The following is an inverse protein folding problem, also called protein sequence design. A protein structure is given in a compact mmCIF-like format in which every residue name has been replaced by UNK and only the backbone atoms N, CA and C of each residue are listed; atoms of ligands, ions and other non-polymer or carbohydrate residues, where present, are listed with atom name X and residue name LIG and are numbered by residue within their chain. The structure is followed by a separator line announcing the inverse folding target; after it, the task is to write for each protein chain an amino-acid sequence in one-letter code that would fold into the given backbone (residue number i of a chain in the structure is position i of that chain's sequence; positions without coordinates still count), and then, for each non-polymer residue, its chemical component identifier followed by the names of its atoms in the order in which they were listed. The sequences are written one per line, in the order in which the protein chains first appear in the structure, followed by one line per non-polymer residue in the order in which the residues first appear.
data_IF_183631847762
#
_entry.id   IF_183631847762
#
_cell.length_a   1.000
_cell.length_b   1.000
_cell.length_c   1.000
_cell.angle_alpha   90.00
_cell.angle_beta   90.00
_cell.angle_gamma   90.00
#
_symmetry.space_group_name_H-M   'P 1'
#
loop_
_entity.id
_entity.type
_entity.pdbx_description
1 polymer ?
#
# COMPACT_ATOMS: atom_id res chain seq x y z
N UNK A 1 -14.07 13.00 -3.45
CA UNK A 1 -13.15 12.43 -2.59
C UNK A 1 -11.99 12.11 -3.79
N UNK A 2 -10.88 12.67 -3.28
CA UNK A 2 -9.89 12.64 -4.12
C UNK A 2 -9.33 10.83 -4.34
N UNK A 3 -8.63 10.44 -5.71
CA UNK A 3 -8.14 9.47 -5.60
C UNK A 3 -7.41 8.73 -4.84
N UNK A 4 -7.40 7.72 -4.02
CA UNK A 4 -6.62 7.22 -3.39
C UNK A 4 -5.25 6.12 -4.24
N UNK A 5 -4.19 5.93 -3.96
CA UNK A 5 -3.06 5.18 -4.67
C UNK A 5 -3.59 3.49 -4.65
N UNK A 6 -3.27 3.16 -3.35
CA UNK A 6 -3.23 2.30 -3.00
C UNK A 6 -5.01 1.18 -3.05
N UNK A 7 -6.09 1.88 -2.79
CA UNK A 7 -6.99 1.85 -3.27
C UNK A 7 -7.08 1.25 -4.66
N UNK A 8 -6.84 2.34 -5.52
CA UNK A 8 -6.74 2.01 -6.67
C UNK A 8 -6.22 0.84 -7.72
N UNK A 9 -5.21 0.54 -7.20
CA UNK A 9 -3.95 -0.87 -7.53
C UNK A 9 -4.86 -2.20 -6.53
N UNK A 10 -5.50 -1.79 -5.42
CA UNK A 10 -6.44 -3.11 -4.96
C UNK A 10 -7.54 -3.66 -5.39
N UNK A 11 -8.21 -2.49 -6.16
CA UNK A 11 -9.43 -2.76 -7.24
C UNK A 11 -8.95 -2.97 -8.44
N UNK A 12 -7.32 -2.68 -8.69
CA UNK A 12 -6.94 -3.61 -9.87
C UNK A 12 -6.70 -4.38 -10.00
N UNK A 13 -6.10 -5.45 -8.84
CA UNK A 13 -5.89 -6.70 -8.49
C UNK A 13 -7.13 -7.48 -8.30
N UNK A 14 -7.72 -6.80 -7.36
CA UNK A 14 -9.08 -8.04 -7.20
C UNK A 14 -9.73 -7.77 -8.67
N UNK A 15 -9.73 -7.12 -9.93
CA UNK A 15 -10.39 -7.16 -10.85
C UNK A 15 -9.63 -8.21 -12.03
N UNK A 16 -8.36 -8.58 -11.85
CA UNK A 16 -7.72 -8.75 -12.73
C UNK A 16 -7.82 -10.71 -12.41
N UNK A 17 -8.36 -11.01 -11.19
CA UNK A 17 -8.32 -12.35 -10.70
C UNK A 17 -6.94 -12.87 -10.65
N UNK A 18 -6.13 -12.55 -10.84
CA UNK A 18 -4.34 -13.09 -10.88
C UNK A 18 -3.77 -12.87 -9.69
N UNK A 19 -4.51 -12.14 -8.57
CA UNK A 19 -3.48 -11.77 -7.54
C UNK A 19 -4.46 -11.97 -5.58
N UNK A 20 -3.91 -12.62 -4.99
CA UNK A 20 -4.43 -12.79 -3.67
C UNK A 20 -3.95 -11.51 -3.11
N UNK A 21 -4.88 -10.65 -3.02
CA UNK A 21 -4.31 -8.84 -2.74
C UNK A 21 -4.88 -8.43 -0.95
N UNK A 22 -4.30 -7.71 -0.46
CA UNK A 22 -4.69 -7.45 0.67
C UNK A 22 -4.38 -5.79 0.40
N UNK A 23 -5.72 -4.75 1.35
CA UNK A 23 -5.62 -3.41 1.51
C UNK A 23 -5.35 -3.46 2.62
N UNK A 24 -4.59 -2.68 4.08
CA UNK A 24 -4.89 -1.69 5.03
C UNK A 24 -4.91 -3.25 5.71
N UNK A 25 -5.34 -4.38 5.99
CA UNK A 25 -5.71 -4.89 6.83
C UNK A 25 -5.07 -6.74 6.54
N UNK A 26 -4.13 -7.03 7.34
CA UNK A 26 -3.38 -8.31 6.78
C UNK A 26 -3.48 -9.30 8.09
N UNK A 27 -3.07 -10.38 8.21
CA UNK A 27 -3.09 -11.29 9.58
C UNK A 27 -3.33 -12.73 9.68
N UNK A 28 -2.50 -13.67 9.78
CA UNK A 28 -2.53 -15.31 9.78
C UNK A 28 -4.28 -15.47 9.47
N UNK A 29 -4.59 -16.28 8.32
CA UNK A 29 -5.16 -17.05 7.96
C UNK A 29 -5.81 -17.63 8.81
N UNK A 30 -6.67 -17.10 10.12
CA UNK A 30 -7.28 -18.40 11.29
C UNK A 30 -7.85 -19.67 10.58
N UNK A 31 -8.16 -20.60 10.18
CA UNK A 31 -9.46 -21.51 10.07
C UNK A 31 -10.20 -20.96 11.02
N UNK A 32 -11.09 -20.47 10.10
CA UNK A 32 -12.57 -20.19 11.50
C UNK A 32 -13.21 -21.71 12.24
N UNK A 33 -12.76 -22.61 13.00
CA UNK A 33 -13.07 -23.26 13.68
C UNK A 33 -14.51 -23.20 13.82
N UNK A 34 -15.40 -23.90 13.18
CA UNK A 34 -17.55 -23.85 13.22
C UNK A 34 -17.79 -22.95 13.44
N UNK A 35 -18.20 -22.26 12.44
CA UNK A 35 -19.46 -21.50 12.36
C UNK A 35 -20.32 -21.55 11.11
N UNK A 36 -21.23 -22.75 11.24
CA UNK A 36 -21.86 -22.19 9.77
C UNK A 36 -22.56 -21.77 9.85
N UNK A 37 -21.57 -20.04 8.59
CA UNK A 37 -22.31 -19.61 7.79
C UNK A 37 -20.89 -18.86 7.42
N UNK A 38 -21.01 -18.96 6.17
CA UNK A 38 -20.16 -18.78 5.06
C UNK A 38 -19.71 -17.30 5.29
N UNK A 39 -18.60 -17.20 5.78
CA UNK A 39 -17.88 -15.75 4.88
C UNK A 39 -16.14 -16.17 5.54
N UNK A 40 -15.25 -15.73 4.94
CA UNK A 40 -13.96 -15.81 5.13
C UNK A 40 -14.07 -14.47 5.78
N UNK A 41 -13.89 -14.78 7.42
CA UNK A 41 -13.94 -13.22 8.12
C UNK A 41 -11.94 -13.47 8.36
N UNK A 42 -11.56 -12.40 7.19
CA UNK A 42 -10.17 -11.98 7.61
C UNK A 42 -9.97 -11.32 8.64
N UNK A 43 -8.59 -11.90 9.76
CA UNK A 43 -8.24 -11.15 10.66
C UNK A 43 -7.85 -9.68 10.45
N UNK A 44 -8.78 -9.06 10.88
CA UNK A 44 -8.46 -7.43 10.78
C UNK A 44 -7.42 -6.74 11.13
N UNK A 45 -6.03 -6.97 11.30
CA UNK A 45 -5.16 -6.35 11.96
C UNK A 45 -4.57 -5.38 10.93
N UNK A 46 -4.23 -4.03 11.08
CA UNK A 46 -3.50 -3.23 10.47
C UNK A 46 -2.10 -3.85 9.92
N UNK A 47 -1.92 -3.84 8.17
CA UNK A 47 -0.93 -4.38 8.08
C UNK A 47 0.62 -3.98 8.12
N UNK A 48 0.66 -2.40 8.62
CA UNK A 48 1.48 -2.32 9.22
C UNK A 48 2.35 -2.57 10.35
N UNK A 49 0.75 -2.71 11.15
CA UNK A 49 0.78 -2.96 12.96
C UNK A 49 1.18 -4.69 12.48
N UNK A 50 0.56 -5.54 12.08
CA UNK A 50 1.00 -6.99 12.06
C UNK A 50 2.64 -7.01 11.23
N UNK A 51 3.26 -6.40 10.30
CA UNK A 51 4.49 -6.47 9.84
C UNK A 51 5.53 -5.71 10.78
N UNK A 52 5.03 -4.94 11.55
CA UNK A 52 5.85 -4.40 12.74
C UNK A 52 6.18 -5.36 13.65
N UNK A 53 4.95 -5.81 14.36
CA UNK A 53 4.94 -6.25 15.72
C UNK A 53 5.78 -8.05 15.38
N UNK A 54 5.76 -8.23 14.00
CA UNK A 54 6.81 -9.43 13.30
C UNK A 54 7.98 -9.21 12.80
N UNK A 55 8.27 -8.22 12.96
CA UNK A 55 9.66 -7.08 12.97
C UNK A 55 10.22 -7.38 14.04
N UNK A 56 9.25 -7.52 15.36
CA UNK A 56 10.16 -7.47 16.65
C UNK A 56 10.09 -8.70 17.66
N UNK A 57 9.55 -10.34 16.85
CA UNK A 57 9.54 -11.36 17.14
C UNK A 57 11.11 -12.06 16.86
N UNK A 58 11.38 -12.97 17.32
CA UNK A 58 12.85 -13.49 17.26
C UNK A 58 12.31 -14.74 15.84
N UNK A 59 11.17 -15.22 15.98
CA UNK A 59 10.88 -16.18 15.46
C UNK A 59 10.74 -15.35 13.45
N UNK A 60 9.71 -14.71 13.78
CA UNK A 60 9.27 -14.09 12.52
C UNK A 60 9.57 -12.81 12.03
N UNK A 61 11.02 -12.44 12.25
CA UNK A 61 11.59 -10.65 11.84
C UNK A 61 11.97 -11.27 10.47
N UNK A 62 12.15 -12.58 9.97
CA UNK A 62 12.83 -12.86 8.78
C UNK A 62 12.02 -12.98 7.73
N UNK A 63 10.69 -13.44 8.27
CA UNK A 63 9.47 -13.74 7.52
C UNK A 63 7.95 -12.45 7.07
N UNK A 64 8.42 -11.38 7.87
CA UNK A 64 7.18 -10.37 8.37
C UNK A 64 5.90 -10.37 7.55
N UNK A 65 6.04 -10.65 5.99
CA UNK A 65 4.92 -10.46 5.27
C UNK A 65 4.26 -11.97 5.42
N UNK A 66 5.04 -12.68 4.99
CA UNK A 66 4.21 -14.58 5.53
C UNK A 66 3.77 -14.27 7.12
N UNK A 67 4.37 -14.06 7.92
CA UNK A 67 3.30 -13.68 9.24
C UNK A 67 2.15 -12.93 9.59
N UNK A 68 2.09 -12.24 7.94
CA UNK A 68 1.27 -11.57 8.14
C UNK A 68 0.33 -12.00 6.89
N UNK A 69 0.02 -13.35 6.51
CA UNK A 69 -0.61 -14.18 5.47
C UNK A 69 -0.29 -13.71 4.48
N UNK A 70 1.44 -13.81 3.81
CA UNK A 70 1.51 -13.70 3.19
C UNK A 70 1.79 -15.07 2.42
N UNK A 71 2.22 -15.45 1.01
CA UNK A 71 2.60 -16.88 0.22
C UNK A 71 3.96 -17.19 1.17
N UNK A 72 3.98 -18.40 1.36
CA UNK A 72 5.06 -19.16 2.56
C UNK A 72 4.90 -20.72 2.27
N UNK A 73 5.58 -20.94 2.12
CA UNK A 73 5.63 -23.02 2.04
C UNK A 73 4.46 -23.37 3.14
N UNK A 74 3.89 -22.87 4.32
CA UNK A 74 3.05 -22.81 5.33
C UNK A 74 1.42 -22.56 4.52
N UNK A 75 1.39 -21.37 3.84
CA UNK A 75 0.72 -20.79 3.17
C UNK A 75 0.89 -20.67 2.02
N UNK A 76 1.01 -21.30 1.09
CA UNK A 76 1.24 -21.49 -0.54
C UNK A 76 -0.32 -20.42 -1.68
N UNK A 77 -1.28 -20.14 -0.78
CA UNK A 77 -2.31 -19.46 -1.13
C UNK A 77 -2.57 -18.55 -0.25
N UNK A 78 -1.49 -17.41 0.53
CA UNK A 78 -1.53 -16.33 0.65
C UNK A 78 -1.61 -14.98 0.09
N UNK A 79 -1.63 -13.94 0.53
CA UNK A 79 -1.49 -12.79 -0.36
C UNK A 79 0.24 -12.59 -0.77
N UNK A 80 -0.24 -12.59 -2.41
CA UNK A 80 1.01 -12.12 -3.06
C UNK A 80 0.81 -10.70 -3.85
N UNK A 81 0.19 -9.86 -3.44
CA UNK A 81 0.01 -8.44 -2.98
C UNK A 81 -0.52 -7.32 -2.33
N UNK A 82 0.35 -6.63 -2.11
CA UNK A 82 0.48 -6.16 -0.88
C UNK A 82 0.18 -4.65 -0.84
N UNK A 83 -1.12 -3.74 -0.47
CA UNK A 83 -1.12 -2.75 -0.57
C UNK A 83 -1.70 -1.94 0.66
N UNK A 84 -1.23 -0.53 1.38
CA UNK A 84 -1.29 0.41 2.16
C UNK A 84 -0.95 -0.45 3.23
N UNK A 85 0.51 -0.55 3.78
CA UNK A 85 0.99 -0.92 4.80
C UNK A 85 1.56 -0.07 5.92
N UNK A 86 0.83 1.01 6.28
CA UNK A 86 0.79 2.30 7.28
C UNK A 86 -0.18 1.54 8.39
N UNK A 87 -0.19 1.76 9.35
CA UNK A 87 -0.93 2.17 10.34
C UNK A 87 -0.70 3.04 11.60
N UNK A 88 -1.23 4.28 11.65
CA UNK A 88 -0.73 5.53 12.76
C UNK A 88 -1.77 6.24 13.06
N UNK A 89 -2.50 5.12 13.67
CA UNK A 89 -3.84 6.05 14.43
C UNK A 89 -4.01 5.54 15.48
N UNK A 90 -2.38 5.17 16.25
CA UNK A 90 -2.37 4.78 18.26
C UNK A 90 -1.77 6.12 18.56
N UNK A 91 -1.51 6.71 19.98
CA UNK A 91 -0.02 7.60 20.40
C UNK A 91 0.70 6.77 19.97
N UNK A 92 1.76 6.82 19.57
CA UNK A 92 3.46 6.20 19.13
C UNK A 92 2.83 5.61 18.03
N UNK A 93 2.35 5.39 17.59
CA UNK A 93 1.85 4.60 16.15
C UNK A 93 2.21 5.03 15.10
N UNK A 94 3.54 5.27 14.59
CA UNK A 94 4.13 5.56 13.63
C UNK A 94 4.78 4.56 12.46
N UNK A 95 3.79 3.43 11.93
CA UNK A 95 4.32 2.47 11.56
C UNK A 95 4.38 2.53 10.18
N UNK A 96 5.21 2.18 9.21
CA UNK A 96 5.36 2.51 7.52
C UNK A 96 6.37 1.44 7.15
N UNK A 97 6.00 0.41 6.93
CA UNK A 97 7.25 -1.12 6.97
C UNK A 97 7.42 -0.56 5.29
N UNK A 98 6.69 0.25 4.64
CA UNK A 98 6.92 0.11 3.13
C UNK A 98 7.91 1.43 2.88
N UNK A 99 7.93 1.93 3.85
CA UNK A 99 9.49 3.28 4.01
C UNK A 99 10.34 2.83 4.82
N UNK A 100 10.14 1.82 6.01
CA UNK A 100 11.25 1.35 7.40
C UNK A 100 11.74 0.15 7.45
N UNK A 101 11.22 -0.41 6.18
CA UNK A 101 11.48 -2.24 6.34
C UNK A 101 11.34 -2.87 5.04
N UNK A 102 12.42 -1.67 3.74
CA UNK A 102 12.31 -2.59 2.52
C UNK A 102 13.47 -3.38 2.69
N UNK A 103 14.26 -3.50 3.20
CA UNK A 103 15.73 -4.29 3.70
C UNK A 103 15.06 -5.93 3.83
N UNK A 104 14.09 -5.60 5.03
CA UNK A 104 13.27 -7.07 5.57
C UNK A 104 12.29 -7.62 4.75
N UNK A 105 11.58 -6.50 3.58
CA UNK A 105 10.78 -6.95 2.51
C UNK A 105 11.31 -8.23 1.28
N UNK A 106 12.79 -7.65 0.94
CA UNK A 106 13.58 -7.82 0.21
C UNK A 106 14.32 -9.32 0.58
N UNK A 107 14.54 -9.37 1.93
CA UNK A 107 15.08 -10.49 2.58
C UNK A 107 13.85 -11.46 2.46
N UNK A 108 12.83 -11.42 2.75
CA UNK A 108 11.83 -12.43 2.39
C UNK A 108 11.22 -12.88 1.29
N UNK A 109 11.27 -11.31 0.09
CA UNK A 109 10.92 -11.78 -1.61
C UNK A 109 11.75 -10.72 -2.02
N UNK A 110 12.65 -11.09 -2.26
CA UNK A 110 14.06 -10.67 -3.74
C UNK A 110 13.94 -10.14 -4.75
N UNK A 111 12.53 -10.62 -5.40
CA UNK A 111 12.48 -10.61 -6.81
C UNK A 111 10.62 -9.68 -6.13
N UNK A 112 10.72 -9.23 -5.54
CA UNK A 112 9.04 -8.44 -5.41
C UNK A 112 9.37 -7.56 -6.97
N UNK A 113 8.16 -7.30 -7.17
CA UNK A 113 7.79 -6.04 -8.03
C UNK A 113 7.47 -5.29 -7.06
N UNK A 114 7.88 -3.66 -7.05
CA UNK A 114 7.28 -2.21 -5.91
C UNK A 114 6.57 -1.87 -7.16
N UNK A 115 5.63 -1.28 -6.77
CA UNK A 115 4.41 -0.18 -7.55
C UNK A 115 4.53 1.04 -6.73
N UNK A 116 5.33 2.17 -7.15
CA UNK A 116 4.73 3.81 -6.80
C UNK A 116 4.16 4.12 -8.12
N UNK A 117 3.27 4.52 -7.26
CA UNK A 117 2.00 5.54 -7.57
C UNK A 117 2.46 7.06 -6.96
N UNK A 118 2.45 7.96 -8.38
CA UNK A 118 2.39 9.03 -8.16
C UNK A 118 1.29 9.88 -8.41
N UNK A 119 1.20 11.12 -8.21
CA UNK A 119 0.38 12.36 -8.26
C UNK A 119 0.86 13.74 -8.56
N UNK A 120 0.34 14.90 -8.85
CA UNK A 120 0.88 16.50 -8.68
C UNK A 120 0.69 16.51 -7.01
N UNK A 121 2.46 17.14 -6.57
CA UNK A 121 2.47 17.11 -5.35
C UNK A 121 1.41 18.12 -4.61
N UNK A 122 1.19 18.99 -5.02
CA UNK A 122 -0.06 20.35 -4.45
C UNK A 122 -1.15 19.21 -4.28
N UNK A 123 -1.51 18.38 -5.14
CA UNK A 123 -2.91 16.86 -4.86
C UNK A 123 -2.17 16.42 -3.62
N UNK A 124 -1.65 16.00 -3.47
CA UNK A 124 -0.92 15.13 -2.32
C UNK A 124 -0.91 15.97 -1.18
N UNK A 125 -0.67 16.66 -1.20
CA UNK A 125 -0.69 17.83 -0.14
C UNK A 125 -2.09 17.64 0.27
N UNK A 126 -2.69 18.19 -0.52
CA UNK A 126 -3.93 18.33 -0.33
C UNK A 126 -4.66 17.79 0.37
N UNK A 127 -4.90 16.45 -0.12
CA UNK A 127 -5.04 15.38 0.55
C UNK A 127 -4.64 14.63 1.87
N UNK A 128 -3.11 15.05 2.45
CA UNK A 128 -2.55 14.89 3.56
C UNK A 128 -3.66 15.91 4.31
N UNK A 129 -3.35 17.29 3.74
CA UNK A 129 -4.30 18.66 4.73
C UNK A 129 -5.84 17.87 4.97
N UNK A 130 -6.58 17.23 4.20
CA UNK A 130 -8.22 16.50 4.40
C UNK A 130 -8.60 15.42 4.83
N UNK A 131 -7.46 14.66 4.98
CA UNK A 131 -7.83 12.84 5.55
C UNK A 131 -7.85 13.08 6.79
N UNK A 132 -8.63 13.39 7.13
CA UNK A 132 -8.99 13.37 8.76
C UNK A 132 -8.08 14.74 9.64
N UNK A 133 -7.16 13.79 10.77
CA UNK A 133 -5.90 14.34 10.89
C UNK A 133 -4.91 13.96 10.77
N UNK A 134 -4.62 13.47 9.29
CA UNK A 134 -3.28 12.52 8.73
C UNK A 134 -2.09 13.70 8.90
N UNK A 135 -2.08 15.10 8.81
CA UNK A 135 -1.29 15.76 8.68
C UNK A 135 -0.76 15.93 10.28
N UNK A 136 -1.16 16.28 11.20
CA UNK A 136 -1.07 16.24 12.27
C UNK A 136 -0.31 15.05 12.55
N UNK A 137 -1.16 13.86 12.23
CA UNK A 137 -0.63 12.32 12.76
C UNK A 137 1.35 11.99 12.04
N UNK A 138 1.57 12.91 10.70
CA UNK A 138 2.66 13.17 10.64
C UNK A 138 3.56 14.05 10.92
N UNK A 139 2.77 15.14 11.71
CA UNK A 139 3.66 16.32 12.45
C UNK A 139 4.59 15.17 13.99
N UNK A 140 3.16 14.59 14.37
CA UNK A 140 3.40 13.76 16.13
C UNK A 140 4.60 12.76 15.85
N UNK A 141 4.98 12.21 14.71
CA UNK A 141 5.91 11.40 14.28
C UNK A 141 6.70 12.00 14.11
N UNK A 142 8.36 10.93 14.62
CA UNK A 142 9.49 11.45 14.02
C UNK A 142 10.21 10.39 13.34
N UNK A 143 9.61 10.67 11.61
CA UNK A 143 9.79 9.93 10.69
C UNK A 143 11.67 10.21 9.91
N UNK A 144 12.15 8.86 8.97
CA UNK A 144 13.66 9.93 8.34
C UNK A 144 13.20 11.07 7.29
N UNK A 145 13.78 12.38 7.67
CA UNK A 145 13.93 13.47 6.75
C UNK A 145 12.36 13.67 6.73
N UNK A 146 11.91 13.74 8.15
CA UNK A 146 10.56 13.99 9.13
C UNK A 146 10.21 14.17 10.12
N UNK A 147 11.24 14.53 10.48
CA UNK A 147 11.35 14.98 12.16
C UNK A 147 9.96 15.34 13.16
N UNK A 148 10.08 14.66 14.02
CA UNK A 148 8.82 15.67 15.11
C UNK A 148 8.26 17.14 15.47
N UNK A 149 7.54 17.33 14.58
CA UNK A 149 6.78 18.97 15.06
C UNK A 149 7.26 19.50 13.56
N UNK A 150 7.73 18.97 12.42
CA UNK A 150 7.98 19.40 11.37
C UNK A 150 6.67 18.80 9.82
N UNK A 151 6.28 19.44 8.93
CA UNK A 151 5.21 19.03 8.03
C UNK A 151 4.63 20.40 8.71
N UNK A 152 4.50 20.89 8.97
CA UNK A 152 3.55 21.84 8.91
C UNK A 152 3.70 23.17 7.55
N UNK A 153 5.04 22.94 7.07
CA UNK A 153 5.09 23.73 5.95
C UNK A 153 4.92 22.99 5.04
N UNK A 154 4.07 23.23 3.86
CA UNK A 154 3.83 22.11 2.46
C UNK A 154 5.22 21.81 1.81
N UNK A 155 6.07 22.45 2.16
CA UNK A 155 7.20 22.37 1.27
C UNK A 155 8.46 21.43 2.64
N UNK A 156 8.13 21.19 3.61
CA UNK A 156 8.56 20.14 4.30
C UNK A 156 7.94 18.54 3.61
N UNK A 157 6.62 18.78 3.71
CA UNK A 157 5.84 17.48 3.32
C UNK A 157 6.47 17.45 1.80
N UNK A 158 6.96 18.18 1.26
CA UNK A 158 6.86 18.38 -0.61
C UNK A 158 8.17 17.64 -0.24
N UNK A 159 9.31 17.77 0.33
CA UNK A 159 10.98 17.76 0.70
C UNK A 159 10.67 15.99 1.22
N UNK A 160 10.02 15.65 2.00
CA UNK A 160 9.83 14.32 2.69
C UNK A 160 9.11 13.60 1.77
N UNK A 161 8.60 13.45 0.83
CA UNK A 161 7.86 12.27 0.41
C UNK A 161 8.41 12.44 -1.30
N UNK A 162 9.23 13.46 -1.77
CA UNK A 162 10.02 13.26 -2.64
C UNK A 162 11.22 12.92 -2.51
N UNK A 163 12.02 12.63 -1.41
CA UNK A 163 13.25 11.93 -0.44
C UNK A 163 12.92 10.47 -0.55
N UNK A 164 10.91 10.18 -0.06
CA UNK A 164 10.75 8.63 0.19
C UNK A 164 10.41 8.18 -1.28
N UNK A 165 10.69 9.11 -2.90
CA UNK A 165 10.13 8.22 -4.26
C UNK A 165 11.95 8.12 -4.06
N UNK A 166 12.69 9.04 -4.03
CA UNK A 166 14.06 8.89 -4.07
C UNK A 166 14.82 7.73 -3.60
N UNK A 167 14.04 7.19 -2.38
CA UNK A 167 14.76 6.65 -2.06
C UNK A 167 14.11 4.94 -2.12
N UNK A 168 12.93 4.35 -2.67
CA UNK A 168 12.58 3.64 -3.63
C UNK A 168 13.15 3.18 -4.84
N UNK A 169 13.39 4.80 -5.55
CA UNK A 169 14.38 4.32 -6.24
C UNK A 169 15.52 3.76 -6.70
N UNK A 170 16.89 4.31 -5.16
CA UNK A 170 17.68 4.07 -5.04
C UNK A 170 17.83 2.57 -4.71
N UNK A 171 16.52 2.08 -3.56
CA UNK A 171 16.65 0.60 -3.26
C UNK A 171 16.51 -0.47 -4.12
N UNK A 172 15.66 -0.09 -5.51
CA UNK A 172 16.02 -0.66 -6.73
C UNK A 172 16.92 -0.62 -7.51
N UNK A 173 17.91 0.06 -7.36
CA UNK A 173 19.28 -0.02 -8.31
C UNK A 173 20.15 -0.57 -7.32
N UNK A 174 19.66 -0.72 -6.16
CA UNK A 174 21.32 -1.36 -5.30
C UNK A 174 20.34 -2.80 -5.20
N UNK A 175 19.36 -3.12 -5.40
CA UNK A 175 18.42 -4.53 -5.06
C UNK A 175 18.12 -4.72 -6.67
N UNK A 176 18.89 -4.99 -7.94
CA UNK A 176 18.46 -5.47 -9.34
C UNK A 176 17.37 -6.46 -9.30
N UNK A 177 17.44 -7.48 -8.62
CA UNK A 177 16.46 -8.25 -8.76
C UNK A 177 15.22 -8.07 -8.60
N UNK A 178 14.78 -6.54 -8.15
CA UNK A 178 13.55 -6.34 -7.96
C UNK A 178 13.18 -5.50 -9.26
N UNK A 179 11.65 -5.31 -9.37
CA UNK A 179 11.12 -4.79 -10.45
C UNK A 179 10.57 -3.39 -10.32
N UNK A 180 10.76 -2.14 -10.79
CA UNK A 180 10.06 -0.81 -10.19
C UNK A 180 9.13 -0.71 -11.81
N UNK A 181 8.16 -0.43 -11.36
CA UNK A 181 6.96 -0.04 -11.92
C UNK A 181 6.15 1.44 -10.91
N UNK A 182 6.46 2.45 -11.96
CA UNK A 182 6.15 4.21 -11.70
C UNK A 182 5.21 4.30 -12.57
N UNK A 183 3.91 4.82 -11.80
CA UNK A 183 3.08 5.48 -12.34
C UNK A 183 1.77 6.57 -11.83
N UNK A 184 1.13 6.83 -13.02
CA UNK A 184 0.55 8.28 -12.55
C UNK A 184 -0.54 7.61 -12.10
N UNK A 185 -1.55 8.15 -11.53
CA UNK A 185 -2.39 7.63 -10.72
C UNK A 185 -3.69 8.33 -11.65
N UNK A 186 -3.16 9.32 -11.96
CA UNK A 186 -4.57 9.99 -13.13
C UNK A 186 -4.31 9.71 -14.48
N UNK A 187 -3.30 9.41 -14.75
CA UNK A 187 -3.21 8.81 -16.14
C UNK A 187 -3.88 6.91 -15.88
N UNK A 188 -5.33 7.15 -15.91
CA UNK A 188 -5.82 5.67 -16.05
C UNK A 188 -5.40 4.68 -16.84
N UNK A 189 -5.63 5.07 -18.20
CA UNK A 189 -5.39 4.67 -19.19
C UNK A 189 -3.80 4.17 -19.77
N UNK A 190 -3.04 4.34 -19.29
CA UNK A 190 -1.65 4.03 -19.24
C UNK A 190 -0.89 3.07 -17.97
N UNK A 191 -1.95 3.54 -16.84
CA UNK A 191 -1.88 3.05 -15.71
C UNK A 191 -2.43 1.36 -15.99
N UNK A 192 -3.47 1.27 -16.68
CA UNK A 192 -4.14 0.10 -16.83
C UNK A 192 -3.62 -1.06 -18.00
N UNK A 193 -2.79 -0.31 -18.73
CA UNK A 193 -2.22 -0.50 -20.01
C UNK A 193 -0.88 -1.20 -19.38
N UNK A 194 0.01 -0.41 -18.62
CA UNK A 194 1.10 -1.01 -17.93
C UNK A 194 0.94 -1.97 -17.05
N UNK A 195 0.23 -1.72 -16.27
CA UNK A 195 -0.29 -3.38 -15.17
C UNK A 195 -0.94 -4.53 -15.76
N UNK A 196 -1.66 -4.55 -16.76
CA UNK A 196 -2.04 -5.50 -17.40
C UNK A 196 -0.92 -5.98 -18.09
N UNK A 197 0.10 -5.29 -18.66
CA UNK A 197 1.09 -6.05 -20.04
C UNK A 197 2.22 -6.16 -19.31
N UNK A 198 2.51 -5.90 -17.63
CA UNK A 198 2.97 -6.35 -16.98
C UNK A 198 3.69 -7.16 -15.73
N UNK A 199 2.12 -7.21 -15.19
CA UNK A 199 1.96 -8.27 -14.18
C UNK A 199 0.67 -9.75 -14.70
N UNK A 200 0.54 -9.24 -15.44
CA UNK A 200 -0.85 -9.91 -16.29
C UNK A 200 -0.87 -10.28 -16.99
N UNK A 201 0.34 -10.49 -18.15
CA UNK A 201 0.67 -10.78 -19.36
C UNK A 201 -0.12 -9.97 -20.66
N UNK A 202 -0.88 -9.41 -20.20
CA UNK A 202 -2.28 -9.25 -21.36
C UNK A 202 -1.58 -8.29 -22.50
N UNK A 203 -2.13 -8.72 -23.64
CA UNK A 203 -1.67 -8.13 -24.75
C UNK A 203 -2.42 -6.08 -24.55
N UNK A 204 -3.14 -6.15 -24.38
CA UNK A 204 -4.22 -5.25 -23.89
C UNK A 204 -4.61 -4.36 -22.26
N UNK A 205 -5.17 -3.27 -22.04
CA UNK A 205 -5.47 -2.87 -21.11
C UNK A 205 -7.07 -3.62 -20.49
N UNK A 206 -6.50 -4.40 -19.75
CA UNK A 206 -7.71 -5.02 -19.14
C UNK A 206 -9.11 -4.34 -18.52
N UNK A 207 -8.79 -2.68 -18.54
CA UNK A 207 -9.83 -1.67 -17.92
C UNK A 207 -10.24 -1.81 -16.48
N UNK A 208 -9.20 -2.48 -15.59
CA UNK A 208 -9.36 -2.96 -14.33
C UNK A 208 -8.95 -1.46 -13.25
N UNK A 209 -7.89 -0.58 -13.71
CA UNK A 209 -7.53 0.49 -13.36
C UNK A 209 -8.25 1.48 -13.64
N UNK A 210 -8.78 2.47 -12.28
CA UNK A 210 -9.37 3.43 -12.35
C UNK A 210 -10.95 3.34 -11.79
N UNK A 211 -11.24 1.94 -11.62
CA UNK A 211 -12.48 1.85 -11.32
C UNK A 211 -12.40 2.12 -9.44
N UNK A 212 -11.63 2.32 -9.01
CA UNK A 212 -12.05 2.84 -7.45
C UNK A 212 -12.63 4.20 -7.22
N UNK A 213 -13.61 4.78 -6.18
CA UNK A 213 -14.34 5.50 -5.89
C UNK A 213 -15.16 5.83 -6.84
N UNK A 214 -16.15 5.24 -7.91
CA UNK A 214 -16.79 5.69 -9.11
C UNK A 214 -18.20 5.78 -8.43
N UNK A 215 -18.18 5.24 -6.98
CA UNK A 215 -19.46 5.11 -6.36
C UNK A 215 -19.87 6.74 -5.73
N UNK A 216 -18.82 7.89 -5.27
CA UNK A 216 -19.23 8.56 -4.30
C UNK A 216 -19.59 10.00 -5.97
N UNK A 217 -18.91 9.71 -7.24
CA UNK A 217 -19.65 10.61 -8.54
C UNK A 217 -20.75 10.23 -8.90
N UNK A 218 -21.50 9.54 -8.50
CA UNK A 218 -22.79 9.63 -8.69
C UNK A 218 -23.78 10.42 -7.53
N UNK A 219 -22.96 10.42 -6.14
CA UNK A 219 -23.90 11.21 -5.53
C UNK A 219 -23.77 12.75 -5.71
N UNK A 220 -22.57 13.19 -6.00
CA UNK A 220 -22.61 14.92 -6.64
C UNK A 220 -23.57 15.44 -7.44
N UNK A 221 -23.88 14.01 -8.51
CA UNK A 221 -24.40 14.42 -9.85
C UNK A 221 -25.86 15.02 -9.25
N UNK A 222 -25.79 14.02 -8.21
CA UNK A 222 -27.60 13.94 -7.28
C UNK A 222 -27.85 14.82 -7.12
N UNK A 223 -26.51 15.44 -5.84
CA UNK A 223 -27.08 16.91 -5.19
C UNK A 223 -27.24 18.41 -6.32
N UNK A 224 -26.81 17.98 -7.39
CA UNK A 224 -26.59 19.24 -8.09
C UNK A 224 -28.18 19.00 -9.09
N UNK A 225 -28.78 18.40 -8.79
CA UNK A 225 -30.25 18.90 -9.69
C UNK A 225 -31.52 18.59 -8.59
#
# INVERSE_FOLDING_TARGET
MNKMGSTSLNVFMKCSKQFNTTHYGCGPLTLAENSKKERYTRATVPCGKCIHEALQDRVKKHAPLAACGGVSDSNPTGFNSFMQLDYNRGEDECIFPQMTALEEIHREYPHATLILLSRPLNDWINSVNHWQDLRQRFIDCNYEDLPTGKGRNPFQLQSWVCNHIARVRQFVKDHPTHALIELNLYDTKQADYYLSRLLIGASQGTKCFGKANQGDKQEEKKKSK
#
